data_IF_119609399834
#
_entry.id   IF_119609399834
#
_cell.length_a   1.000
_cell.length_b   1.000
_cell.length_c   1.000
_cell.angle_alpha   90.00
_cell.angle_beta   90.00
_cell.angle_gamma   90.00
#
_symmetry.space_group_name_H-M   'P 1'
#
loop_
_entity.id
_entity.type
_entity.pdbx_description
1 polymer ?
#
# COMPACT_ATOMS: atom_id res chain seq x y z
N UNK A 1 10.82 9.93 21.92
CA UNK A 1 9.80 11.12 20.95
C UNK A 1 8.87 10.51 20.64
N UNK A 2 9.00 9.75 19.13
CA UNK A 2 7.93 9.96 18.41
C UNK A 2 7.13 8.90 18.67
N UNK A 3 7.23 7.70 19.57
CA UNK A 3 6.39 6.97 20.12
C UNK A 3 5.23 7.38 21.00
N UNK A 4 5.54 8.24 21.56
CA UNK A 4 4.82 8.83 22.69
C UNK A 4 3.62 9.65 22.28
N UNK A 5 4.13 10.49 21.42
CA UNK A 5 2.98 11.33 20.68
C UNK A 5 2.35 10.32 19.93
N UNK A 6 2.68 9.49 19.52
CA UNK A 6 1.92 8.42 18.26
C UNK A 6 0.90 7.68 19.43
N UNK A 7 1.27 7.33 20.31
CA UNK A 7 0.39 6.40 21.63
C UNK A 7 -0.60 7.79 21.77
N UNK A 8 -0.37 9.16 22.40
CA UNK A 8 -0.69 10.11 22.13
C UNK A 8 -2.10 10.37 21.42
N UNK A 9 -1.64 10.41 20.33
CA UNK A 9 -2.72 10.55 18.76
C UNK A 9 -3.55 9.24 19.11
N UNK A 10 -3.42 8.23 19.16
CA UNK A 10 -4.11 7.07 19.62
C UNK A 10 -5.02 7.36 20.21
N UNK A 11 -4.78 7.48 21.48
CA UNK A 11 -5.67 7.56 22.71
C UNK A 11 -7.00 9.15 22.67
N UNK A 12 -5.71 9.99 21.83
CA UNK A 12 -7.46 11.24 21.29
C UNK A 12 -8.47 10.42 20.23
N UNK A 13 -8.02 9.72 19.17
CA UNK A 13 -8.73 8.85 18.58
C UNK A 13 -9.63 7.99 18.96
N UNK A 14 -9.28 7.87 19.87
CA UNK A 14 -9.97 6.28 20.90
C UNK A 14 -10.98 7.31 21.60
N UNK A 15 -10.69 7.96 21.73
CA UNK A 15 -11.88 8.96 22.99
C UNK A 15 -12.40 9.76 22.65
N UNK A 16 -12.44 9.84 20.92
CA UNK A 16 -13.11 10.65 20.05
C UNK A 16 -13.54 10.57 18.83
N UNK A 17 -14.70 10.04 18.67
CA UNK A 17 -15.69 9.23 17.69
C UNK A 17 -15.42 10.10 16.67
N UNK A 18 -15.41 10.77 16.58
CA UNK A 18 -16.21 12.42 15.57
C UNK A 18 -14.41 12.60 15.06
N UNK A 19 -13.72 12.63 15.70
CA UNK A 19 -12.21 13.18 14.78
C UNK A 19 -12.07 11.63 13.92
N UNK A 20 -12.33 10.50 14.30
CA UNK A 20 -12.46 9.36 13.39
C UNK A 20 -13.06 9.49 12.62
N UNK A 21 -14.61 10.49 12.16
CA UNK A 21 -15.17 10.26 10.95
C UNK A 21 -14.30 11.51 10.07
N UNK A 22 -13.65 12.52 11.22
CA UNK A 22 -12.94 13.49 9.70
C UNK A 22 -11.86 12.81 9.24
N UNK A 23 -11.38 11.80 9.68
CA UNK A 23 -9.88 11.16 9.03
C UNK A 23 -10.23 10.99 7.57
N UNK A 24 -9.72 12.01 6.48
CA UNK A 24 -9.75 11.80 5.12
C UNK A 24 -8.46 10.62 4.41
N UNK A 25 -7.38 11.10 5.35
CA UNK A 25 -6.21 10.47 5.07
C UNK A 25 -5.62 10.11 5.95
N UNK A 26 -4.75 8.78 5.89
CA UNK A 26 -4.18 8.37 7.10
C UNK A 26 -3.11 7.67 6.22
N UNK A 27 -1.56 7.96 6.55
CA UNK A 27 0.14 7.32 6.60
C UNK A 27 0.49 6.50 7.92
N UNK A 28 0.76 5.78 7.87
CA UNK A 28 1.31 4.69 9.36
C UNK A 28 2.93 4.38 8.52
N UNK A 29 3.89 4.04 8.91
CA UNK A 29 5.40 3.90 8.91
C UNK A 29 5.62 3.40 10.20
N UNK A 30 6.00 2.17 9.72
CA UNK A 30 6.89 1.54 10.66
C UNK A 30 9.05 2.08 10.77
N UNK A 31 9.13 3.04 9.10
CA UNK A 31 9.97 2.78 9.23
C UNK A 31 10.58 4.44 9.91
N UNK A 32 11.53 3.69 10.68
CA UNK A 32 12.78 4.66 12.11
C UNK A 32 11.35 4.54 13.65
N UNK A 33 10.25 3.92 13.61
CA UNK A 33 9.67 3.06 14.56
C UNK A 33 9.29 2.03 14.27
N UNK A 34 9.47 0.99 15.26
CA UNK A 34 9.00 -0.31 15.23
C UNK A 34 7.62 -0.55 16.10
N UNK A 35 6.62 -1.07 15.13
CA UNK A 35 4.92 -1.62 15.58
C UNK A 35 4.39 -0.80 15.95
N UNK A 36 3.86 0.58 14.50
CA UNK A 36 3.34 1.59 14.88
C UNK A 36 2.03 1.17 14.16
N UNK A 37 2.42 0.39 12.81
CA UNK A 37 1.13 0.14 12.25
C UNK A 37 -0.01 -1.04 12.89
N UNK A 38 0.85 -2.45 13.66
CA UNK A 38 0.62 -3.21 14.31
C UNK A 38 -0.45 -2.23 15.68
N UNK A 39 0.26 -1.71 15.71
CA UNK A 39 -0.33 -1.10 17.12
C UNK A 39 -1.28 -0.35 17.05
N UNK A 40 -1.45 0.16 15.81
CA UNK A 40 -2.78 1.02 15.16
C UNK A 40 -3.82 0.15 14.76
N UNK A 41 -3.81 -0.94 14.15
CA UNK A 41 -4.31 -1.83 13.61
C UNK A 41 -4.86 -2.76 14.75
N UNK A 42 -4.47 -3.13 16.01
CA UNK A 42 -4.61 -3.56 17.11
C UNK A 42 -5.87 -2.68 17.76
N UNK A 43 -6.02 -1.03 17.51
CA UNK A 43 -6.37 -0.52 18.42
C UNK A 43 -7.80 0.08 17.82
N UNK A 44 -7.74 0.40 16.24
CA UNK A 44 -8.45 0.52 15.33
C UNK A 44 -8.55 -0.51 13.87
N UNK A 45 -9.96 -1.16 13.67
CA UNK A 45 -10.56 -1.63 12.37
C UNK A 45 -10.63 -0.43 11.59
N UNK A 46 -9.98 -0.33 10.36
CA UNK A 46 -10.11 0.49 9.10
C UNK A 46 -11.28 0.62 8.51
N UNK A 47 -12.30 0.16 8.43
CA UNK A 47 -13.78 0.12 8.52
C UNK A 47 -14.35 1.19 9.23
N UNK A 48 -14.12 1.20 10.27
CA UNK A 48 -14.47 2.19 11.59
C UNK A 48 -14.25 4.01 10.86
N UNK A 49 -13.40 4.10 9.74
CA UNK A 49 -13.07 5.49 9.52
C UNK A 49 -13.78 5.64 8.30
N UNK A 50 -14.88 5.99 8.06
CA UNK A 50 -15.73 5.89 7.34
C UNK A 50 -15.97 7.00 6.24
N UNK A 51 -14.64 7.93 6.41
CA UNK A 51 -14.60 9.21 5.41
C UNK A 51 -13.11 8.62 4.92
N UNK A 52 -12.57 7.75 5.03
CA UNK A 52 -11.16 7.16 4.71
C UNK A 52 -11.32 7.08 3.31
N UNK A 53 -10.14 8.34 2.51
CA UNK A 53 -10.02 8.11 0.83
C UNK A 53 -8.65 7.76 0.25
N UNK A 54 -7.74 8.09 1.37
CA UNK A 54 -6.25 7.64 1.38
C UNK A 54 -5.77 7.11 2.56
N UNK A 55 -5.35 5.69 1.89
CA UNK A 55 -4.46 5.09 2.89
C UNK A 55 -2.99 4.75 2.52
N UNK A 56 -1.55 4.97 3.22
CA UNK A 56 -0.40 4.60 3.21
C UNK A 56 0.06 3.96 4.26
N UNK A 57 0.55 3.16 3.94
CA UNK A 57 1.39 2.09 4.85
C UNK A 57 2.66 2.04 4.38
N UNK A 58 3.72 1.93 5.38
CA UNK A 58 4.90 2.37 5.40
C UNK A 58 6.30 0.91 5.80
N UNK A 59 6.86 0.52 5.27
CA UNK A 59 7.40 -0.99 5.83
C UNK A 59 6.44 -2.21 6.19
N UNK A 60 5.54 -2.55 5.59
CA UNK A 60 4.73 -3.24 6.28
C UNK A 60 5.17 -4.71 6.23
N UNK A 61 5.01 -5.34 7.15
CA UNK A 61 5.15 -6.88 7.44
C UNK A 61 4.52 -7.65 6.76
N UNK A 62 4.36 -8.87 6.62
CA UNK A 62 3.61 -9.44 5.58
C UNK A 62 2.20 -10.31 6.60
N UNK A 63 2.47 -9.93 7.65
CA UNK A 63 0.85 -10.38 8.54
C UNK A 63 0.56 -9.34 8.09
N UNK A 64 0.21 -8.35 8.64
CA UNK A 64 -0.18 -6.64 8.27
C UNK A 64 -0.80 -6.80 6.82
N UNK A 65 0.06 -6.75 5.96
CA UNK A 65 -0.41 -6.52 4.55
C UNK A 65 -1.75 -7.53 4.35
N UNK A 66 -1.82 -8.86 4.41
CA UNK A 66 -2.57 -9.53 4.63
C UNK A 66 -4.01 -9.29 4.95
N UNK A 67 -4.18 -8.98 6.21
CA UNK A 67 -5.05 -8.15 6.98
C UNK A 67 -5.80 -6.84 6.38
N UNK A 68 -5.10 -6.26 6.08
CA UNK A 68 -5.28 -4.78 4.75
C UNK A 68 -5.74 -5.38 4.06
N UNK A 69 -5.28 -5.72 3.58
CA UNK A 69 -5.53 -6.70 1.76
C UNK A 69 -7.36 -7.02 2.17
N UNK A 70 -7.58 -8.20 2.80
CA UNK A 70 -8.65 -8.43 3.05
C UNK A 70 -10.04 -7.88 3.47
N UNK A 71 -9.65 -6.61 4.15
CA UNK A 71 -10.46 -5.35 4.46
C UNK A 71 -10.83 -4.59 3.13
N UNK A 72 -9.92 -4.85 2.44
CA UNK A 72 -9.89 -3.55 1.54
C UNK A 72 -11.56 -3.30 0.78
N UNK A 73 -11.61 -4.16 -0.27
CA UNK A 73 -13.10 -4.22 -0.36
C UNK A 73 -14.30 -3.83 0.23
N UNK A 74 -13.92 -3.95 1.40
CA UNK A 74 -15.29 -2.77 2.51
C UNK A 74 -14.94 -1.74 2.42
N UNK A 75 -13.76 -1.13 2.37
CA UNK A 75 -13.29 0.56 2.55
C UNK A 75 -14.02 0.87 1.47
N UNK A 76 -15.65 1.68 1.42
CA UNK A 76 -16.26 1.61 -0.05
C UNK A 76 -15.72 3.31 -0.27
N UNK A 77 -14.97 3.55 0.39
CA UNK A 77 -14.52 5.27 0.14
C UNK A 77 -13.07 5.78 -0.41
N UNK A 78 -12.40 4.70 -0.11
CA UNK A 78 -10.79 3.96 -0.05
C UNK A 78 -11.00 4.51 -1.61
N UNK A 79 -10.22 5.38 -2.02
CA UNK A 79 -9.66 6.16 -3.66
C UNK A 79 -8.21 5.23 -4.08
N UNK A 80 -7.67 5.76 -2.86
CA UNK A 80 -6.22 5.74 -2.82
C UNK A 80 -5.49 4.42 -2.47
N UNK A 81 -4.50 3.53 -2.24
CA UNK A 81 -3.67 3.04 -1.10
C UNK A 81 -2.58 2.98 -1.79
N UNK A 82 -1.70 3.46 -0.78
CA UNK A 82 0.01 2.76 -1.19
C UNK A 82 0.22 1.96 0.04
N UNK A 83 1.37 0.65 -0.19
CA UNK A 83 1.76 0.16 0.66
C UNK A 83 3.48 -0.41 0.09
N UNK A 84 4.31 -0.16 1.09
CA UNK A 84 5.89 -0.22 0.57
C UNK A 84 6.00 -1.47 2.18
N UNK A 85 6.44 -2.64 1.29
CA UNK A 85 6.52 -3.30 1.90
C UNK A 85 6.83 -4.91 1.24
N UNK A 86 6.85 -6.47 2.27
CA UNK A 86 6.74 -7.60 1.62
C UNK A 86 5.67 -7.88 0.30
N UNK A 87 6.72 -8.66 -0.57
CA UNK A 87 6.40 -8.81 -1.72
C UNK A 87 5.16 -10.08 -1.66
N UNK A 88 3.50 -9.35 -2.11
CA UNK A 88 2.72 -10.60 -2.05
C UNK A 88 1.87 -10.54 -3.21
N UNK A 89 1.41 -11.82 -3.69
CA UNK A 89 0.49 -11.84 -4.52
C UNK A 89 -0.97 -11.25 -4.45
N UNK A 90 -0.79 -9.73 -4.94
CA UNK A 90 -2.06 -8.82 -4.25
C UNK A 90 -3.21 -8.47 -4.83
N UNK A 91 -2.83 -8.86 -6.63
CA UNK A 91 -3.56 -8.52 -7.55
C UNK A 91 -5.29 -8.83 -7.23
N UNK A 92 -5.61 -10.37 -6.99
CA UNK A 92 -7.06 -10.68 -7.16
C UNK A 92 -7.33 -9.79 -5.99
N UNK A 93 -7.34 -9.26 -5.11
CA UNK A 93 -8.10 -8.69 -3.68
C UNK A 93 -8.15 -6.85 -4.37
N UNK A 94 -6.81 -6.64 -5.07
CA UNK A 94 -7.16 -5.43 -5.19
C UNK A 94 -8.39 -5.21 -6.36
N UNK A 95 -8.32 -6.22 -7.21
CA UNK A 95 -9.94 -6.22 -8.17
C UNK A 95 -11.01 -6.19 -7.84
N UNK A 96 -10.95 -6.64 -6.72
CA UNK A 96 -12.93 -6.21 -5.90
C UNK A 96 -12.79 -5.24 -5.07
N UNK A 97 -11.66 -4.29 -4.88
CA UNK A 97 -11.24 -2.89 -4.43
C UNK A 97 -12.00 -1.81 -5.39
N UNK A 98 -12.75 -0.54 -4.59
CA UNK A 98 -13.08 0.59 -5.56
C UNK A 98 -11.46 1.15 -5.53
N UNK A 99 -10.75 0.96 -5.83
CA UNK A 99 -9.30 1.29 -5.49
C UNK A 99 -9.27 2.14 -7.36
N UNK A 100 -9.14 3.36 -7.17
CA UNK A 100 -8.99 3.93 -8.85
C UNK A 100 -6.94 4.37 -9.03
N UNK A 101 -6.16 4.61 -7.45
CA UNK A 101 -5.10 4.98 -7.51
C UNK A 101 -4.42 3.72 -6.42
N UNK A 102 -3.24 3.47 -7.09
CA UNK A 102 -2.75 2.31 -6.39
C UNK A 102 -1.32 2.51 -6.05
N UNK A 103 -0.38 2.16 -5.55
CA UNK A 103 0.29 2.52 -5.15
C UNK A 103 1.61 1.12 -4.28
N UNK A 104 2.54 0.42 -5.56
CA UNK A 104 3.21 -0.59 -4.58
C UNK A 104 4.66 -0.61 -5.08
N UNK A 105 5.34 -1.45 -4.14
CA UNK A 105 6.95 -1.50 -4.37
C UNK A 105 7.19 -2.54 -5.87
N UNK A 106 6.60 -3.57 -5.43
CA UNK A 106 7.20 -4.74 -6.72
C UNK A 106 5.15 -5.02 -6.92
N UNK A 107 5.21 -5.47 -8.51
CA UNK A 107 4.13 -6.34 -9.05
C UNK A 107 4.62 -7.80 -9.47
N UNK A 108 3.98 -8.86 -8.65
CA UNK A 108 3.95 -10.35 -9.48
C UNK A 108 2.92 -10.72 -10.34
N UNK A 109 2.84 -11.29 -11.71
CA UNK A 109 2.21 -11.49 -11.94
C UNK A 109 2.66 -13.03 -12.40
N UNK A 110 1.55 -14.14 -11.03
CA UNK A 110 2.17 -15.40 -11.55
C UNK A 110 1.37 -15.74 -13.08
N UNK A 111 1.86 -17.20 -13.18
CA UNK A 111 1.80 -17.64 -14.45
C UNK A 111 0.32 -18.27 -15.16
N UNK A 112 0.08 -18.54 -13.87
CA UNK A 112 -0.88 -19.81 -14.22
C UNK A 112 -2.77 -19.90 -13.74
N UNK A 113 -3.32 -18.79 -13.05
CA UNK A 113 -4.72 -19.12 -13.44
C UNK A 113 -5.29 -17.06 -12.42
N UNK A 114 -5.07 -16.49 -13.46
CA UNK A 114 -6.02 -15.22 -13.13
C UNK A 114 -6.61 -14.38 -14.43
N UNK A 115 -7.30 -15.21 -14.81
CA UNK A 115 -8.46 -14.06 -15.83
C UNK A 115 -9.03 -12.72 -15.12
N UNK A 116 -8.47 -12.25 -13.82
CA UNK A 116 -9.32 -11.53 -13.09
C UNK A 116 -8.28 -9.94 -13.50
N UNK A 117 -9.30 -8.96 -14.14
CA UNK A 117 -8.80 -7.84 -14.69
C UNK A 117 -9.30 -6.57 -13.52
N UNK A 118 -8.28 -5.68 -13.58
CA UNK A 118 -8.82 -4.72 -12.19
C UNK A 118 -8.88 -3.62 -13.20
N UNK A 119 -10.06 -3.88 -13.28
CA UNK A 119 -10.77 -2.51 -14.08
C UNK A 119 -10.70 -1.11 -13.26
N UNK A 120 -10.51 -1.12 -12.10
CA UNK A 120 -10.94 0.38 -11.03
C UNK A 120 -9.52 1.31 -11.22
N UNK A 121 -8.28 0.66 -11.38
CA UNK A 121 -7.00 0.95 -10.94
C UNK A 121 -6.61 2.33 -13.01
N UNK A 122 -7.19 3.66 -12.32
CA UNK A 122 -6.35 4.40 -13.65
C UNK A 122 -4.94 4.99 -12.94
N UNK A 123 -4.44 5.03 -12.53
CA UNK A 123 -3.15 5.64 -11.66
C UNK A 123 -2.18 4.41 -11.18
N UNK A 124 -1.27 3.78 -11.08
CA UNK A 124 -0.47 3.00 -10.91
C UNK A 124 1.02 3.58 -10.93
N UNK A 125 1.86 3.41 -9.47
CA UNK A 125 3.29 3.95 -9.35
C UNK A 125 3.44 2.51 -8.45
N UNK A 126 5.41 1.85 -9.48
CA UNK A 126 5.79 0.71 -8.43
C UNK A 126 6.80 1.03 -8.31
N UNK A 127 7.52 1.32 -7.16
CA UNK A 127 8.64 1.72 -6.73
C UNK A 127 10.28 1.21 -6.57
N UNK A 128 9.76 0.31 -7.03
CA UNK A 128 11.10 -1.35 -6.78
C UNK A 128 10.53 -2.24 -8.21
N UNK A 129 10.68 -1.86 -9.27
CA UNK A 129 10.49 -2.63 -10.22
C UNK A 129 11.72 -3.64 -11.43
N UNK A 130 12.44 -4.39 -10.97
CA UNK A 130 12.84 -5.25 -12.38
C UNK A 130 11.69 -5.50 -13.07
N UNK A 131 10.73 -4.48 -14.29
CA UNK A 131 9.92 -4.95 -15.21
C UNK A 131 10.38 -5.12 -16.45
N UNK A 132 10.77 -6.37 -16.91
CA UNK A 132 11.01 -6.12 -18.55
C UNK A 132 9.65 -6.34 -19.38
N UNK A 133 9.87 -6.13 -20.36
CA UNK A 133 8.86 -6.31 -21.37
C UNK A 133 7.56 -7.33 -21.29
N UNK A 134 8.25 -8.29 -21.12
CA UNK A 134 7.12 -9.34 -20.63
C UNK A 134 6.05 -8.84 -19.43
N UNK A 135 6.71 -9.07 -18.53
CA UNK A 135 5.82 -8.18 -17.21
C UNK A 135 5.03 -6.50 -17.16
N UNK A 136 5.89 -5.56 -18.47
CA UNK A 136 5.03 -4.95 -18.62
C UNK A 136 3.80 -5.07 -19.99
N UNK A 137 3.96 -6.12 -20.79
CA UNK A 137 3.02 -6.50 -21.40
C UNK A 137 1.46 -6.98 -20.23
N UNK A 138 1.91 -7.64 -19.66
CA UNK A 138 1.10 -8.36 -18.82
C UNK A 138 0.19 -7.69 -17.80
N UNK A 139 1.03 -6.08 -17.34
CA UNK A 139 0.58 -5.40 -16.80
C UNK A 139 -0.68 -4.61 -17.36
N UNK A 140 -0.75 -4.62 -18.37
CA UNK A 140 -1.85 -3.61 -18.85
C UNK A 140 -3.04 -4.51 -19.53
N UNK A 141 -2.20 -6.11 -19.32
CA UNK A 141 -3.57 -6.76 -19.78
C UNK A 141 -4.30 -7.09 -18.62
N UNK A 142 -3.46 -6.58 -17.07
CA UNK A 142 -3.84 -7.09 -15.90
C UNK A 142 -4.98 -5.29 -15.17
N UNK A 143 -4.36 -4.60 -16.11
CA UNK A 143 -5.23 -2.88 -15.59
C UNK A 143 -5.02 -2.02 -16.61
N UNK A 144 -6.30 -2.86 -17.39
CA UNK A 144 -6.76 -1.99 -18.93
C UNK A 144 -7.28 -0.63 -18.68
N UNK A 145 -7.70 -0.03 -17.71
CA UNK A 145 -8.25 1.14 -17.51
C UNK A 145 -7.39 1.73 -16.97
N UNK A 146 -6.24 1.68 -17.19
CA UNK A 146 -4.44 2.63 -17.08
C UNK A 146 -4.27 3.61 -17.73
N UNK A 147 -4.56 4.90 -17.12
CA UNK A 147 -3.84 6.32 -17.95
C UNK A 147 -2.48 6.49 -17.54
N UNK A 148 -2.41 6.53 -16.20
CA UNK A 148 -1.15 7.40 -15.98
C UNK A 148 -0.29 5.64 -15.10
N UNK A 149 1.15 5.82 -15.55
CA UNK A 149 1.97 4.20 -15.06
C UNK A 149 2.95 5.50 -14.84
N UNK A 150 3.47 5.53 -13.54
CA UNK A 150 4.71 6.20 -12.79
C UNK A 150 5.99 4.31 -12.34
N UNK A 151 6.75 4.41 -12.84
CA UNK A 151 8.26 3.45 -12.60
C UNK A 151 9.19 3.97 -12.26
N UNK A 152 9.16 4.20 -11.19
CA UNK A 152 10.12 4.67 -10.34
C UNK A 152 11.39 3.37 -9.83
N UNK A 153 12.61 3.60 -10.37
CA UNK A 153 13.45 2.65 -10.42
C UNK A 153 14.51 2.96 -8.79
N UNK A 154 14.48 2.42 -7.74
CA UNK A 154 15.02 2.53 -6.21
C UNK A 154 16.70 2.41 -7.14
N UNK A 155 17.56 3.25 -7.58
CA UNK A 155 18.62 3.16 -8.05
C UNK A 155 19.62 2.50 -6.79
N UNK A 156 19.89 0.95 -6.67
CA UNK A 156 20.66 0.70 -5.79
C UNK A 156 21.50 1.42 -5.37
N UNK A 157 21.79 1.60 -4.10
CA UNK A 157 22.93 2.01 -3.22
C UNK A 157 24.07 1.23 -3.10
N UNK A 158 24.35 0.31 -3.85
CA UNK A 158 25.52 -0.85 -4.19
C UNK A 158 26.31 -0.14 -5.44
N UNK A 159 26.39 1.09 -5.76
CA UNK A 159 27.66 1.20 -6.55
C UNK A 159 29.05 2.02 -6.01
N UNK A 160 28.34 2.26 -4.92
CA UNK A 160 29.42 3.16 -3.66
C UNK A 160 30.20 2.03 -2.90
N UNK A 161 30.07 0.64 -3.21
CA UNK A 161 31.36 -0.71 -2.92
C UNK A 161 32.34 -0.93 -3.83
N UNK A 162 32.25 -0.33 -5.23
CA UNK A 162 33.48 -0.30 -5.58
C UNK A 162 34.26 0.53 -6.26
N UNK A 163 34.08 1.93 -5.65
CA UNK A 163 34.91 2.66 -5.32
C UNK A 163 36.00 2.95 -4.41
N UNK A 164 35.95 1.96 -3.55
CA UNK A 164 37.02 1.62 -2.15
C UNK A 164 37.94 0.64 -2.34
N UNK A 165 38.15 0.18 -3.71
CA UNK A 165 38.96 -1.20 -3.26
C UNK A 165 40.28 -0.80 -5.21
N UNK A 166 40.30 0.20 -5.45
CA UNK A 166 41.43 1.02 -6.32
C UNK A 166 42.06 2.23 -5.67
#
# INVERSE_FOLDING_TARGET
MKKSLFHHFCQIILLNSEIKQKIIYLQLSNDGTHGQIEHFLSLFSLNTFLNLRSLSLIDLNENNIKQVLSILPFLSNLYSFSFTGTNIQTLEIISKSKLQILTVRYLEFESTSINQTIIGITSLTITDSQLDNFKLFKLFEYVPMLKYLNIQTLANSEMNKYNELK
#
